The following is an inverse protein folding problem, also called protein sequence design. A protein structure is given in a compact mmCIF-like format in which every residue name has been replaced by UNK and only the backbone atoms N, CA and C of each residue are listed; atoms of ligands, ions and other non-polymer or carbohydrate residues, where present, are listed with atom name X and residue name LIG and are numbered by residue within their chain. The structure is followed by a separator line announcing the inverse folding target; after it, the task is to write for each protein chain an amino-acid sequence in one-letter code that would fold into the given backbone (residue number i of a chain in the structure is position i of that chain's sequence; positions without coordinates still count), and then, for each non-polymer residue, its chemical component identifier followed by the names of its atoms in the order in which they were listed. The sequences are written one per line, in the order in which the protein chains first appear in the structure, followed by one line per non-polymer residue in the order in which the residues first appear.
data_IF_179541563565
#
_entry.id   IF_179541563565
#
_cell.length_a   1.000
_cell.length_b   1.000
_cell.length_c   1.000
_cell.angle_alpha   90.00
_cell.angle_beta   90.00
_cell.angle_gamma   90.00
#
_symmetry.space_group_name_H-M   'P 1'
#
loop_
_entity.id
_entity.type
_entity.pdbx_description
1 polymer ?
#
# COMPACT_ATOMS: atom_id res chain seq x y z
N UNK A 1 -3.69 -17.44 8.18
CA UNK A 1 -2.86 -18.99 7.59
C UNK A 1 -3.08 -19.17 6.55
N UNK A 2 -2.50 -19.82 6.12
CA UNK A 2 -3.25 -20.37 4.63
C UNK A 2 -2.76 -21.96 4.36
N UNK A 3 -2.18 -22.67 5.09
CA UNK A 3 -1.87 -24.32 4.97
C UNK A 3 -2.80 -24.91 6.10
N UNK A 4 -3.57 -26.45 5.64
CA UNK A 4 -4.74 -27.13 5.98
C UNK A 4 -4.24 -27.10 7.63
N UNK A 5 -3.22 -27.86 7.55
CA UNK A 5 -2.03 -28.67 8.55
C UNK A 5 -1.85 -27.59 10.09
N UNK A 6 -1.39 -26.16 9.42
CA UNK A 6 -1.14 -25.20 10.65
C UNK A 6 -2.84 -25.31 11.18
N UNK A 7 -3.98 -24.90 10.03
CA UNK A 7 -5.53 -24.60 10.73
C UNK A 7 -5.68 -25.88 11.86
N UNK A 8 -5.60 -27.21 11.55
CA UNK A 8 -5.68 -28.26 12.16
C UNK A 8 -5.17 -27.97 13.45
N UNK A 9 -3.86 -27.49 13.14
CA UNK A 9 -2.60 -27.36 14.79
C UNK A 9 -3.48 -26.42 15.73
N UNK A 10 -3.27 -25.10 15.19
CA UNK A 10 -4.03 -24.13 15.70
C UNK A 10 -5.30 -24.08 16.23
N UNK A 11 -6.41 -25.27 15.86
CA UNK A 11 -7.56 -25.56 16.47
C UNK A 11 -7.38 -26.75 17.67
N UNK A 12 -6.39 -27.51 17.59
CA UNK A 12 -6.52 -28.53 18.95
C UNK A 12 -5.62 -28.19 19.83
N UNK A 13 -4.51 -27.16 19.39
CA UNK A 13 -3.99 -26.20 20.46
C UNK A 13 -4.43 -24.96 21.37
N UNK A 14 -5.39 -24.43 20.43
CA UNK A 14 -5.60 -22.63 20.82
C UNK A 14 -7.03 -22.96 20.11
N UNK A 15 -8.29 -23.69 20.95
CA UNK A 15 -9.05 -23.56 19.77
C UNK A 15 -9.97 -22.47 19.80
N UNK A 16 -9.89 -21.47 20.65
CA UNK A 16 -10.91 -20.34 20.52
C UNK A 16 -9.87 -19.18 20.12
N UNK A 17 -8.91 -19.57 19.33
CA UNK A 17 -8.27 -18.59 18.09
C UNK A 17 -8.87 -18.32 16.69
N UNK A 18 -9.65 -17.10 16.89
CA UNK A 18 -10.04 -16.32 15.47
C UNK A 18 -9.24 -16.56 14.23
N UNK A 19 -8.91 -17.82 13.63
CA UNK A 19 -8.46 -17.75 12.03
C UNK A 19 -8.78 -16.98 10.64
N UNK A 20 -7.97 -16.58 10.59
CA UNK A 20 -7.83 -15.35 9.29
C UNK A 20 -7.48 -16.11 8.41
N UNK A 21 -8.13 -16.80 7.02
CA UNK A 21 -7.76 -17.35 5.95
C UNK A 21 -6.35 -16.06 5.19
N UNK A 22 -5.57 -17.00 4.60
CA UNK A 22 -5.07 -15.79 3.24
C UNK A 22 -5.37 -16.12 2.61
N UNK A 23 -5.12 -15.08 1.38
CA UNK A 23 -5.25 -14.75 0.14
C UNK A 23 -4.73 -15.76 -0.76
N UNK A 24 -3.06 -16.42 0.20
CA UNK A 24 -2.84 -17.35 -0.51
C UNK A 24 -3.38 -19.34 -1.00
N UNK A 25 -4.49 -19.32 0.23
CA UNK A 25 -5.23 -20.20 0.21
C UNK A 25 -6.50 -20.24 -1.21
N UNK A 26 -5.84 -18.94 -1.90
CA UNK A 26 -6.81 -18.86 -3.68
C UNK A 26 -8.32 -19.44 -3.48
N UNK A 27 -9.33 -18.32 -2.47
CA UNK A 27 -10.43 -18.32 -2.08
C UNK A 27 -11.30 -17.67 -3.00
N UNK A 28 -11.85 -18.29 -4.55
CA UNK A 28 -12.54 -17.68 -5.68
C UNK A 28 -14.04 -18.26 -5.74
N UNK A 29 -14.44 -18.59 -5.22
CA UNK A 29 -16.11 -18.78 -4.75
C UNK A 29 -16.68 -19.18 -3.54
N UNK A 30 -18.14 -19.16 -3.07
CA UNK A 30 -18.84 -19.22 -2.32
C UNK A 30 -18.28 -20.54 -2.15
N UNK A 31 -18.19 -21.93 -2.75
CA UNK A 31 -18.36 -23.08 -1.89
C UNK A 31 -16.86 -23.44 -1.14
N UNK A 32 -15.76 -22.71 -2.02
CA UNK A 32 -14.51 -22.68 -1.09
C UNK A 32 -14.67 -21.95 0.12
N UNK A 33 -15.70 -20.79 0.16
CA UNK A 33 -15.58 -20.10 1.73
C UNK A 33 -16.33 -21.06 2.50
N UNK A 34 -17.05 -21.66 2.22
CA UNK A 34 -18.39 -22.33 3.08
C UNK A 34 -17.68 -23.43 3.76
N UNK A 35 -16.36 -24.40 2.64
CA UNK A 35 -15.45 -24.96 3.24
C UNK A 35 -14.61 -24.55 4.10
N UNK A 36 -13.91 -23.40 3.93
CA UNK A 36 -13.29 -22.82 5.08
C UNK A 36 -13.80 -22.69 6.40
N UNK A 37 -14.91 -22.16 6.33
CA UNK A 37 -15.95 -21.72 7.20
C UNK A 37 -16.29 -23.03 8.32
N UNK A 38 -16.15 -24.17 8.07
CA UNK A 38 -16.62 -25.78 8.35
C UNK A 38 -15.34 -25.89 8.89
N UNK A 39 -14.35 -25.46 8.64
CA UNK A 39 -12.99 -25.80 9.07
C UNK A 39 -12.67 -24.50 10.11
N UNK A 40 -13.71 -24.02 10.68
CA UNK A 40 -13.48 -23.50 12.06
C UNK A 40 -12.71 -21.81 11.28
N UNK A 41 -12.70 -21.30 10.12
CA UNK A 41 -12.08 -19.60 9.70
C UNK A 41 -13.14 -19.16 9.81
N UNK A 42 -12.41 -18.16 10.58
CA UNK A 42 -13.42 -16.86 10.60
C UNK A 42 -13.74 -15.59 10.16
N UNK A 43 -12.63 -15.56 9.11
CA UNK A 43 -12.43 -14.33 8.10
C UNK A 43 -11.65 -14.89 6.59
N UNK A 44 -12.02 -14.75 5.62
CA UNK A 44 -11.35 -14.64 4.45
C UNK A 44 -10.71 -13.62 3.79
N UNK A 45 -9.65 -13.47 3.83
CA UNK A 45 -8.80 -12.61 2.77
C UNK A 45 -9.23 -13.45 1.15
N UNK A 46 -10.09 -12.67 0.38
CA UNK A 46 -10.00 -12.58 -0.69
C UNK A 46 -8.81 -12.82 -1.60
N UNK A 47 -9.19 -13.57 -2.79
CA UNK A 47 -8.34 -13.35 -4.09
C UNK A 47 -8.43 -12.15 -4.94
N UNK A 48 -7.32 -11.52 -5.13
CA UNK A 48 -6.88 -10.64 -5.73
C UNK A 48 -8.08 -10.06 -7.44
N UNK A 49 -8.22 -11.47 -7.66
CA UNK A 49 -8.46 -11.75 -9.12
C UNK A 49 -9.97 -11.55 -9.20
N UNK A 50 -10.91 -11.45 -8.03
CA UNK A 50 -12.09 -11.45 -8.14
C UNK A 50 -12.93 -10.05 -8.41
N UNK A 51 -14.23 -10.18 -9.46
CA UNK A 51 -14.49 -8.82 -9.64
C UNK A 51 -15.83 -8.57 -8.73
N UNK A 52 -16.30 -7.50 -8.11
CA UNK A 52 -17.33 -6.92 -7.27
C UNK A 52 -18.70 -7.97 -7.42
N UNK A 53 -18.94 -8.34 -8.98
CA UNK A 53 -20.22 -9.46 -8.82
C UNK A 53 -19.81 -10.63 -8.36
N UNK A 54 -18.58 -11.21 -8.49
CA UNK A 54 -18.41 -12.89 -7.75
C UNK A 54 -18.31 -12.50 -6.29
N UNK A 55 -17.74 -11.57 -5.43
CA UNK A 55 -17.57 -10.68 -4.28
C UNK A 55 -19.23 -11.32 -3.97
N UNK A 56 -19.92 -10.14 -4.11
CA UNK A 56 -21.27 -10.49 -4.48
C UNK A 56 -21.88 -12.05 -4.28
N UNK A 57 -21.59 -12.43 -5.03
CA UNK A 57 -21.89 -13.84 -5.50
C UNK A 57 -21.46 -14.33 -3.82
N UNK A 58 -20.30 -14.75 -3.62
CA UNK A 58 -19.37 -15.29 -2.43
C UNK A 58 -20.17 -14.46 -1.08
N UNK A 59 -20.41 -13.57 -0.73
CA UNK A 59 -21.11 -12.73 0.28
C UNK A 59 -22.59 -13.47 0.78
N UNK A 60 -23.15 -13.40 -0.34
CA UNK A 60 -24.53 -13.75 -0.61
C UNK A 60 -24.64 -15.35 -0.21
N UNK A 61 -24.06 -16.11 -0.43
CA UNK A 61 -23.68 -17.14 -0.37
C UNK A 61 -23.46 -18.29 0.70
N UNK A 62 -22.77 -17.38 1.86
CA UNK A 62 -21.91 -17.56 2.86
C UNK A 62 -22.64 -17.18 3.81
N UNK A 63 -22.36 -18.49 5.03
CA UNK A 63 -22.87 -17.66 6.54
C UNK A 63 -22.45 -16.44 6.93
N UNK A 64 -23.63 -15.90 7.50
CA UNK A 64 -23.39 -14.79 8.16
C UNK A 64 -22.53 -14.23 8.97
N UNK A 65 -21.87 -14.76 9.51
CA UNK A 65 -20.76 -15.35 10.78
C UNK A 65 -19.59 -15.17 10.11
N UNK A 66 -18.99 -15.35 8.97
CA UNK A 66 -18.06 -15.32 7.98
C UNK A 66 -17.59 -14.04 7.50
N UNK A 67 -16.70 -13.61 7.95
CA UNK A 67 -15.90 -12.24 7.81
C UNK A 67 -15.23 -12.33 5.91
N UNK A 68 -15.48 -11.20 5.65
CA UNK A 68 -14.63 -11.17 3.92
C UNK A 68 -13.88 -9.93 4.27
N UNK A 69 -12.38 -9.83 4.18
CA UNK A 69 -11.51 -9.26 4.04
C UNK A 69 -11.22 -8.89 2.37
N UNK A 70 -10.97 -7.74 1.66
CA UNK A 70 -10.44 -7.27 0.22
C UNK A 70 -9.54 -6.90 0.04
N UNK A 71 -8.25 -6.99 -0.62
CA UNK A 71 -7.44 -5.71 -1.09
C UNK A 71 -8.18 -4.51 -1.45
N UNK A 72 -7.66 -3.62 -1.47
CA UNK A 72 -7.92 -2.41 -2.06
C UNK A 72 -6.60 -1.36 -2.48
N UNK A 73 -5.15 -1.54 -2.05
CA UNK A 73 -4.52 -0.75 -2.38
C UNK A 73 -3.15 -1.49 -2.55
N UNK A 74 -2.47 -1.30 -3.64
CA UNK A 74 -0.93 -1.76 -3.40
C UNK A 74 -0.55 -2.51 -4.35
N UNK A 75 0.46 -3.42 -4.68
CA UNK A 75 0.46 -4.22 -6.12
C UNK A 75 0.08 -5.44 -5.90
N UNK A 76 -0.28 -5.38 -7.41
CA UNK A 76 -1.04 -6.15 -7.88
C UNK A 76 0.43 -7.50 -8.42
N UNK A 77 -0.54 -8.39 -8.20
CA UNK A 77 0.42 -9.77 -8.27
C UNK A 77 0.42 -10.32 -9.81
N UNK A 78 1.02 -10.54 -10.64
CA UNK A 78 1.11 -11.58 -11.78
C UNK A 78 0.68 -12.35 -12.05
N UNK A 79 0.78 -13.54 -11.36
CA UNK A 79 0.18 -14.64 -10.91
C UNK A 79 -1.26 -14.63 -9.94
N UNK A 80 -2.04 -15.59 -10.20
CA UNK A 80 -2.87 -16.27 -8.96
C UNK A 80 -2.37 -16.39 -8.06
N UNK A 81 -3.19 -15.65 -6.55
CA UNK A 81 -2.65 -16.01 -5.33
C UNK A 81 -2.20 -17.35 -4.86
N UNK A 82 -0.86 -17.20 -4.16
CA UNK A 82 -0.40 -18.19 -3.97
C UNK A 82 0.40 -19.29 -4.66
N UNK A 83 0.37 -18.81 -6.11
CA UNK A 83 0.78 -19.55 -7.46
C UNK A 83 2.15 -19.42 -7.92
N UNK A 84 2.56 -18.08 -7.45
CA UNK A 84 3.64 -17.70 -8.30
C UNK A 84 5.07 -17.97 -7.46
N UNK A 85 6.07 -19.15 -8.58
CA UNK A 85 7.30 -19.46 -8.37
C UNK A 85 8.72 -18.63 -8.61
N UNK A 86 8.31 -17.43 -9.34
CA UNK A 86 9.09 -16.61 -9.74
C UNK A 86 10.06 -15.86 -8.78
N UNK A 87 9.72 -15.61 -8.10
CA UNK A 87 10.18 -15.20 -6.55
C UNK A 87 11.32 -16.43 -6.09
N UNK A 88 10.86 -17.50 -6.07
CA UNK A 88 11.62 -18.41 -5.35
C UNK A 88 12.75 -18.97 -6.24
N UNK A 89 11.93 -19.35 -7.79
CA UNK A 89 13.39 -19.47 -8.57
C UNK A 89 14.27 -18.22 -8.37
N UNK A 90 14.26 -16.76 -8.64
CA UNK A 90 14.86 -15.86 -8.40
C UNK A 90 15.79 -15.50 -7.88
N UNK A 91 15.35 -15.99 -6.42
CA UNK A 91 15.87 -15.29 -5.17
C UNK A 91 16.12 -15.79 -3.74
N UNK A 92 15.50 -17.10 -3.89
CA UNK A 92 15.14 -18.02 -3.31
C UNK A 92 14.21 -17.72 -2.03
N UNK A 93 13.10 -17.00 -2.45
CA UNK A 93 12.30 -16.20 -1.45
C UNK A 93 11.20 -16.48 -1.94
N UNK A 94 10.22 -17.18 -1.40
CA UNK A 94 8.66 -18.16 -1.49
C UNK A 94 7.89 -17.12 -1.05
N UNK A 95 7.43 -16.47 -2.85
CA UNK A 95 6.39 -15.93 -2.36
C UNK A 95 5.12 -16.24 -2.39
N UNK A 96 5.15 -17.99 -2.28
CA UNK A 96 3.91 -18.98 -1.57
C UNK A 96 3.77 -18.62 -0.25
N UNK A 97 4.81 -18.56 0.42
CA UNK A 97 4.54 -18.67 1.96
C UNK A 97 4.80 -17.10 2.42
N UNK A 98 4.49 -16.32 1.31
CA UNK A 98 4.46 -14.42 1.82
C UNK A 98 5.88 -13.80 1.61
N UNK A 99 6.27 -14.97 1.38
CA UNK A 99 7.89 -13.74 1.17
C UNK A 99 8.60 -13.90 -0.35
N UNK A 100 7.27 -12.74 -1.11
CA UNK A 100 7.67 -12.80 -2.29
C UNK A 100 8.93 -11.14 -1.99
N UNK A 101 9.67 -11.93 -3.31
CA UNK A 101 11.00 -10.44 -3.39
C UNK A 101 10.17 -9.93 -4.98
N UNK A 102 8.81 -9.45 -5.73
CA UNK A 102 8.37 -9.11 -6.44
C UNK A 102 9.61 -8.93 -8.09
N UNK A 103 9.83 -10.33 -8.37
CA UNK A 103 10.81 -10.42 -9.07
C UNK A 103 10.02 -10.36 -10.35
N UNK A 104 8.55 -10.45 -10.49
CA UNK A 104 7.96 -9.69 -11.92
C UNK A 104 8.20 -8.19 -11.94
N UNK A 105 8.38 -7.55 -11.08
CA UNK A 105 8.64 -6.24 -11.45
C UNK A 105 10.33 -5.52 -11.63
N UNK A 106 11.05 -6.55 -11.87
CA UNK A 106 12.24 -6.39 -12.08
C UNK A 106 12.28 -5.49 -13.91
N UNK A 107 13.09 -5.29 -13.91
CA UNK A 107 13.27 -5.01 -15.71
C UNK A 107 14.09 -5.86 -15.95
N UNK A 108 13.93 -7.06 -16.97
CA UNK A 108 14.68 -7.57 -17.72
C UNK A 108 14.63 -7.16 -19.10
N UNK A 109 15.92 -7.95 -19.65
CA UNK A 109 16.12 -8.27 -21.24
C UNK A 109 16.51 -9.80 -21.62
N UNK A 110 16.16 -10.08 -22.45
CA UNK A 110 16.64 -11.53 -23.36
C UNK A 110 17.86 -10.78 -23.81
N UNK A 111 18.63 -11.73 -23.57
CA UNK A 111 19.81 -11.95 -24.31
C UNK A 111 20.12 -13.49 -25.27
N UNK A 112 20.52 -13.48 -25.97
CA UNK A 112 20.08 -14.86 -27.01
C UNK A 112 22.32 -15.44 -26.71
N UNK A 113 22.43 -16.57 -25.98
CA UNK A 113 23.72 -16.99 -25.64
C UNK A 113 24.57 -16.68 -26.70
N UNK A 114 24.54 -16.91 -27.85
CA UNK A 114 25.38 -16.84 -28.87
C UNK A 114 25.95 -15.44 -29.19
N UNK A 115 25.19 -14.44 -28.72
CA UNK A 115 25.16 -12.91 -29.32
C UNK A 115 25.26 -11.93 -27.48
N UNK A 116 26.18 -12.20 -26.95
CA UNK A 116 26.50 -11.64 -25.75
C UNK A 116 26.24 -10.40 -26.06
N UNK A 117 25.89 -9.43 -25.53
CA UNK A 117 25.81 -7.74 -25.40
C UNK A 117 24.58 -7.53 -26.47
N UNK A 118 23.75 -7.86 -26.99
CA UNK A 118 22.57 -7.50 -27.58
C UNK A 118 21.31 -7.70 -26.74
N UNK A 119 20.60 -6.91 -26.44
CA UNK A 119 19.85 -6.61 -25.17
C UNK A 119 18.05 -6.54 -25.96
N UNK A 120 17.44 -7.81 -25.82
CA UNK A 120 16.05 -7.33 -26.47
C UNK A 120 15.44 -7.37 -25.61
N UNK A 121 14.60 -5.86 -25.27
CA UNK A 121 13.57 -5.77 -24.09
C UNK A 121 12.55 -7.00 -24.37
N UNK A 122 12.14 -6.65 -22.79
CA UNK A 122 10.80 -7.94 -23.02
C UNK A 122 9.25 -7.28 -23.28
N UNK A 123 8.71 -7.51 -24.12
CA UNK A 123 7.45 -6.39 -23.88
C UNK A 123 6.42 -7.56 -24.48
N UNK A 124 5.04 -7.02 -23.74
CA UNK A 124 4.22 -7.56 -24.33
C UNK A 124 3.38 -7.07 -25.76
N UNK A 125 2.99 -8.44 -26.36
CA UNK A 125 1.83 -7.96 -27.33
C UNK A 125 0.94 -9.05 -27.40
N UNK A 126 -0.11 -9.17 -28.88
CA UNK A 126 -1.12 -9.72 -28.46
C UNK A 126 -0.70 -11.73 -28.71
N UNK A 127 0.26 -12.25 -28.31
CA UNK A 127 0.91 -13.13 -29.60
C UNK A 127 1.84 -13.93 -27.99
N UNK A 128 2.33 -13.16 -27.37
CA UNK A 128 2.90 -13.81 -25.87
C UNK A 128 3.33 -13.20 -24.75
N UNK A 129 3.71 -14.41 -23.74
CA UNK A 129 3.23 -13.88 -22.04
C UNK A 129 5.22 -13.07 -21.94
N UNK A 130 4.90 -11.77 -21.27
CA UNK A 130 6.09 -11.48 -21.07
C UNK A 130 6.13 -11.37 -19.79
N UNK A 131 7.37 -11.04 -19.01
CA UNK A 131 7.45 -10.74 -17.46
C UNK A 131 6.90 -9.33 -17.20
N UNK A 132 5.69 -8.92 -16.25
CA UNK A 132 4.92 -8.14 -16.98
C UNK A 132 4.52 -7.08 -15.25
N UNK A 133 4.79 -5.88 -15.60
CA UNK A 133 4.86 -4.93 -15.05
C UNK A 133 3.43 -4.28 -14.67
N UNK A 134 2.84 -4.74 -13.23
CA UNK A 134 1.61 -4.40 -13.26
C UNK A 134 1.39 -3.18 -12.60
N UNK A 135 0.70 -2.59 -13.02
CA UNK A 135 -0.20 -1.32 -12.12
C UNK A 135 -0.33 -1.06 -10.78
N UNK A 136 -0.06 -0.85 -9.84
CA UNK A 136 -1.03 -0.59 -8.61
C UNK A 136 -2.32 -0.45 -8.33
N UNK A 137 -3.26 -1.33 -7.33
CA UNK A 137 -4.39 -1.29 -7.10
C UNK A 137 -4.43 -0.01 -5.86
N UNK A 138 -5.71 0.77 -6.59
CA UNK A 138 -6.54 1.95 -5.73
C UNK A 138 -7.72 2.10 -5.75
N UNK A 139 -8.78 1.27 -4.54
CA UNK A 139 -9.96 1.26 -4.81
C UNK A 139 -10.27 3.05 -4.10
N UNK A 140 -9.89 3.79 -3.71
CA UNK A 140 -10.72 4.96 -2.43
C UNK A 140 -11.54 5.76 -2.65
N UNK A 141 -11.95 5.49 -4.38
CA UNK A 141 -12.83 6.04 -4.70
C UNK A 141 -14.23 5.14 -5.01
N UNK A 142 -14.19 3.63 -4.60
CA UNK A 142 -15.01 2.75 -4.67
C UNK A 142 -15.12 2.27 -2.71
N UNK A 143 -15.11 3.24 -1.78
CA UNK A 143 -15.17 2.58 -0.58
C UNK A 143 -16.41 2.37 -0.52
N UNK A 144 -17.54 2.49 -0.27
CA UNK A 144 -18.88 3.30 -0.85
C UNK A 144 -19.32 1.40 -1.00
N UNK A 145 -18.81 0.87 -2.23
CA UNK A 145 -19.40 -0.49 -2.74
C UNK A 145 -18.93 -1.99 -1.71
N UNK A 146 -17.49 -1.56 -0.71
CA UNK A 146 -17.15 -2.38 0.00
C UNK A 146 -17.97 -2.54 1.13
N UNK A 147 -18.31 -1.20 1.58
CA UNK A 147 -19.13 -0.85 2.99
C UNK A 147 -20.82 -1.79 2.78
N UNK A 148 -21.18 -1.85 1.65
CA UNK A 148 -22.11 -2.34 0.66
C UNK A 148 -22.56 -3.66 0.45
N UNK A 149 -21.95 -4.23 0.23
CA UNK A 149 -21.41 -5.77 0.54
C UNK A 149 -20.96 -6.71 1.69
N UNK A 150 -20.87 -5.33 2.44
CA UNK A 150 -20.40 -5.81 3.83
C UNK A 150 -19.01 -6.73 4.16
N UNK A 151 -18.01 -6.27 3.22
CA UNK A 151 -16.69 -6.22 3.59
C UNK A 151 -15.96 -5.98 4.67
N UNK A 152 -15.73 -6.22 5.92
CA UNK A 152 -15.60 -6.10 7.25
C UNK A 152 -13.92 -5.40 7.40
N UNK A 153 -13.24 -5.88 6.46
CA UNK A 153 -11.92 -5.08 6.65
C UNK A 153 -11.19 -5.11 4.85
N UNK A 154 -10.31 -3.86 4.75
CA UNK A 154 -10.00 -3.53 3.98
C UNK A 154 -8.76 -3.53 3.93
N UNK A 155 -7.46 -4.22 3.17
CA UNK A 155 -6.26 -4.51 3.10
C UNK A 155 -5.55 -3.83 2.07
N UNK A 156 -4.41 -3.13 2.48
CA UNK A 156 -3.60 -2.21 2.36
C UNK A 156 -1.96 -3.31 1.96
N UNK A 157 -1.58 -3.57 0.66
CA UNK A 157 -0.10 -4.45 0.36
C UNK A 157 0.75 -3.43 0.33
N UNK A 158 1.90 -3.30 1.28
CA UNK A 158 2.97 -2.61 1.44
C UNK A 158 4.18 -2.64 1.68
N UNK A 159 4.25 -4.58 1.73
CA UNK A 159 5.14 -5.17 2.54
C UNK A 159 7.01 -4.86 2.11
N UNK A 160 7.00 -4.52 0.68
CA UNK A 160 8.56 -4.06 0.29
C UNK A 160 8.26 -2.31 -0.04
N UNK A 161 7.35 -1.75 0.67
CA UNK A 161 7.27 -0.31 0.80
C UNK A 161 8.02 0.52 2.19
N UNK A 162 8.13 2.15 1.23
CA UNK A 162 8.71 2.52 3.26
C UNK A 162 7.60 2.54 4.08
N UNK A 163 7.60 3.21 5.44
CA UNK A 163 6.95 3.59 6.42
C UNK A 163 6.04 4.69 5.92
N UNK A 164 6.93 5.64 5.27
CA UNK A 164 6.06 7.06 4.65
C UNK A 164 4.49 6.10 3.69
N UNK A 165 5.02 5.23 2.85
CA UNK A 165 3.89 5.06 1.72
C UNK A 165 2.66 4.28 2.68
N UNK A 166 3.15 3.36 3.67
CA UNK A 166 2.35 3.13 4.48
C UNK A 166 1.76 3.92 5.47
N UNK A 167 2.54 5.14 6.18
CA UNK A 167 2.03 6.27 6.85
C UNK A 167 0.42 6.80 5.64
N UNK A 168 0.97 6.97 5.02
CA UNK A 168 -0.11 7.80 3.64
C UNK A 168 -1.03 6.74 3.35
N UNK A 169 -0.73 5.44 2.65
CA UNK A 169 -1.86 5.11 2.52
C UNK A 169 -3.26 4.38 3.73
N UNK A 170 -2.10 4.75 4.89
CA UNK A 170 -3.26 3.89 6.13
C UNK A 170 -4.35 5.50 6.05
N UNK A 171 -3.55 6.45 6.74
CA UNK A 171 -4.17 8.12 6.74
C UNK A 171 -5.04 7.97 6.12
N UNK A 172 -5.17 7.78 4.38
CA UNK A 172 -5.76 8.14 3.21
C UNK A 172 -7.13 7.28 3.32
N UNK A 173 -6.70 6.32 3.43
CA UNK A 173 -8.13 5.35 3.48
C UNK A 173 -8.65 5.56 4.62
N UNK A 174 -8.16 5.43 5.66
CA UNK A 174 -9.08 6.28 7.21
C UNK A 174 -9.87 7.15 6.88
N UNK A 175 -9.38 8.34 6.10
CA UNK A 175 -10.43 9.17 6.30
C UNK A 175 -11.00 9.46 5.49
N UNK A 176 -11.02 8.52 4.29
CA UNK A 176 -11.88 8.67 3.19
C UNK A 176 -12.94 7.61 3.59
N UNK A 177 -12.80 6.26 4.44
CA UNK A 177 -13.83 5.64 4.94
C UNK A 177 -14.77 6.13 6.23
N UNK A 178 -13.73 7.26 6.89
CA UNK A 178 -14.55 8.23 7.92
C UNK A 178 -16.05 9.57 7.09
N UNK A 179 -14.66 9.56 6.16
CA UNK A 179 -16.07 10.40 5.36
C UNK A 179 -17.07 9.92 4.22
N UNK A 180 -17.19 8.51 4.50
CA UNK A 180 -18.70 8.10 3.94
C UNK A 180 -19.87 8.11 4.23
N UNK A 181 -19.79 8.61 5.37
CA UNK A 181 -20.74 9.15 6.59
C UNK A 181 -21.46 10.55 6.38
N UNK A 182 -20.46 11.25 5.80
CA UNK A 182 -21.25 12.31 4.85
C UNK A 182 -22.03 12.21 3.37
N UNK A 183 -22.37 13.20 3.15
CA UNK A 183 -22.89 12.93 1.65
C UNK A 183 -21.67 12.94 0.71
N UNK A 184 -21.96 12.88 0.08
CA UNK A 184 -21.17 12.21 -1.50
C UNK A 184 -20.76 13.53 -2.11
N UNK A 185 -21.35 14.77 -2.31
CA UNK A 185 -20.68 16.19 -2.53
C UNK A 185 -19.76 16.60 -1.85
N UNK A 186 -19.56 16.17 -0.03
CA UNK A 186 -18.85 16.71 1.29
C UNK A 186 -17.56 15.83 1.01
N UNK A 187 -17.68 14.84 0.24
CA UNK A 187 -16.29 14.00 0.30
C UNK A 187 -15.18 14.19 -0.40
N UNK A 188 -14.18 14.01 0.45
CA UNK A 188 -12.75 14.44 -0.40
C UNK A 188 -12.09 13.34 -1.04
N UNK A 189 -12.77 12.56 -1.68
CA UNK A 189 -12.15 11.18 -2.12
C UNK A 189 -11.03 11.86 -3.31
N UNK A 190 -11.28 12.66 -3.71
CA UNK A 190 -10.44 13.33 -5.12
C UNK A 190 -8.93 13.62 -4.34
N UNK A 191 -9.25 14.45 -3.13
CA UNK A 191 -8.07 14.92 -2.14
C UNK A 191 -7.33 13.66 -1.49
N UNK A 192 -7.79 12.76 -1.28
CA UNK A 192 -7.44 11.64 -0.73
C UNK A 192 -6.75 10.57 -1.61
N UNK A 193 -7.03 10.76 -3.25
CA UNK A 193 -6.67 10.23 -3.56
C UNK A 193 -4.74 10.64 -4.24
N UNK A 194 -5.15 11.92 -4.34
CA UNK A 194 -4.40 12.86 -4.44
C UNK A 194 -2.68 12.57 -3.85
N UNK A 195 -3.21 12.24 -2.40
CA UNK A 195 -2.33 12.41 -1.32
C UNK A 195 -1.54 10.81 -1.44
N UNK A 196 -2.32 10.05 -1.83
CA UNK A 196 -1.58 8.55 -2.12
C UNK A 196 -0.76 8.67 -2.97
N UNK A 197 -0.83 9.47 -4.70
CA UNK A 197 0.09 10.05 -5.61
C UNK A 197 1.28 10.30 -5.25
N UNK A 198 1.52 10.95 -3.88
CA UNK A 198 2.31 11.79 -3.20
C UNK A 198 3.36 10.72 -2.99
N UNK A 199 3.09 9.17 -2.46
CA UNK A 199 3.85 8.55 -1.83
C UNK A 199 4.67 7.62 -3.10
N UNK A 200 5.45 6.66 -2.98
CA UNK A 200 5.96 6.54 -4.29
C UNK A 200 5.15 5.32 -4.79
N UNK A 201 4.28 5.02 -6.11
CA UNK A 201 3.62 4.51 -6.71
C UNK A 201 4.00 4.39 -8.38
N UNK A 202 2.87 3.10 -8.99
CA UNK A 202 3.28 3.14 -9.85
C UNK A 202 1.70 3.64 -10.88
N UNK A 203 1.20 3.77 -11.94
CA UNK A 203 0.19 4.08 -12.50
C UNK A 203 -0.82 3.03 -11.86
N UNK A 204 -2.17 3.94 -11.08
CA UNK A 204 -3.08 3.34 -10.19
C UNK A 204 -4.01 2.52 -11.55
N UNK A 205 -4.72 1.24 -10.69
CA UNK A 205 -5.84 0.79 -11.72
C UNK A 205 -6.88 0.36 -10.17
N UNK A 206 -8.27 -0.10 -10.82
CA UNK A 206 -9.18 -0.94 -10.07
C UNK A 206 -8.47 -2.58 -9.64
N UNK A 207 -7.68 -2.72 -10.53
CA UNK A 207 -7.23 -4.57 -10.59
C UNK A 207 -8.57 -4.90 -11.15
N UNK A 208 -9.13 -6.07 -10.69
CA UNK A 208 -10.36 -7.35 -10.94
C UNK A 208 -11.42 -6.68 -10.96
N UNK A 209 -11.69 -5.43 -9.62
CA UNK A 209 -13.46 -5.62 -9.28
C UNK A 209 -14.35 -4.93 -10.42
N UNK A 210 -13.87 -4.25 -11.40
CA UNK A 210 -14.66 -4.13 -12.49
C UNK A 210 -14.91 -5.34 -13.88
N UNK A 211 -13.83 -6.30 -13.54
CA UNK A 211 -13.66 -7.38 -14.31
C UNK A 211 -12.02 -7.50 -15.25
N UNK A 212 -12.08 -8.49 -15.79
CA UNK A 212 -10.53 -8.47 -16.34
C UNK A 212 -9.62 -7.19 -17.04
N UNK A 213 -8.94 -6.57 -15.95
CA UNK A 213 -8.37 -5.41 -16.73
C UNK A 213 -7.38 -5.39 -18.40
N UNK A 214 -7.08 -6.84 -18.47
CA UNK A 214 -6.08 -7.10 -20.05
C UNK A 214 -5.04 -6.11 -19.84
N UNK A 215 -4.73 -5.82 -20.91
CA UNK A 215 -3.62 -4.43 -21.13
C UNK A 215 -3.68 -3.51 -20.26
N UNK A 216 -5.11 -3.31 -19.89
CA UNK A 216 -4.81 -1.95 -19.00
C UNK A 216 -4.34 -1.93 -17.85
N UNK A 217 -4.42 -3.08 -17.10
CA UNK A 217 -3.48 -3.38 -15.94
C UNK A 217 -2.04 -3.40 -15.99
N UNK A 218 -1.65 -3.01 -16.99
CA UNK A 218 -0.18 -3.37 -17.66
C UNK A 218 0.26 -1.72 -17.58
N UNK A 219 2.37 -1.92 -16.90
CA UNK A 219 2.49 -0.66 -17.81
C UNK A 219 3.45 -0.53 -18.35
N UNK A 220 3.30 -0.36 -20.03
CA UNK A 220 4.29 -0.94 -20.86
C UNK A 220 5.95 0.19 -21.55
N UNK A 221 5.29 1.37 -20.71
CA UNK A 221 6.21 2.54 -20.73
C UNK A 221 7.23 2.52 -19.87
N UNK A 222 7.48 1.61 -18.75
CA UNK A 222 8.26 2.23 -17.65
C UNK A 222 8.24 1.23 -16.43
N UNK A 223 9.08 0.35 -15.49
CA UNK A 223 9.61 -0.32 -14.76
C UNK A 223 9.26 0.67 -13.17
N UNK A 224 9.61 2.27 -14.00
CA UNK A 224 9.66 3.10 -12.89
C UNK A 224 8.55 3.42 -11.87
N UNK A 225 9.14 4.00 -10.73
CA UNK A 225 8.28 4.26 -9.70
C UNK A 225 8.16 5.37 -9.52
N UNK A 226 6.89 6.10 -10.05
CA UNK A 226 6.62 7.49 -9.77
C UNK A 226 7.01 8.09 -7.85
N UNK A 227 7.49 8.68 -8.25
CA UNK A 227 8.08 9.41 -6.94
C UNK A 227 7.77 11.05 -7.02
N UNK A 228 7.13 12.15 -6.58
CA UNK A 228 7.15 13.26 -6.69
C UNK A 228 7.38 14.29 -5.44
N UNK A 229 7.89 12.94 -4.10
CA UNK A 229 7.68 13.70 -3.12
C UNK A 229 8.67 13.45 -1.38
N UNK A 230 9.53 14.00 -1.17
CA UNK A 230 10.46 13.15 -0.26
C UNK A 230 10.05 13.58 1.27
N UNK A 231 10.36 12.35 1.99
CA UNK A 231 9.93 12.72 3.55
C UNK A 231 10.97 13.37 4.15
N UNK A 232 10.93 14.88 4.72
CA UNK A 232 12.37 15.95 4.81
C UNK A 232 12.77 15.46 6.60
N UNK A 233 11.39 15.23 7.46
CA UNK A 233 11.89 14.74 8.81
C UNK A 233 10.30 14.41 9.34
N UNK A 234 10.64 13.79 10.40
CA UNK A 234 9.43 13.57 11.47
C UNK A 234 9.20 14.18 12.65
N UNK A 235 8.60 14.64 13.29
CA UNK A 235 8.55 15.66 14.45
C UNK A 235 8.22 14.95 15.64
N UNK A 236 9.58 15.11 16.30
CA UNK A 236 9.55 14.17 17.86
C UNK A 236 8.87 15.33 19.05
N UNK A 237 9.08 16.10 19.10
CA UNK A 237 8.43 17.17 19.87
C UNK A 237 7.73 18.37 19.12
N UNK A 238 7.18 19.39 20.06
CA UNK A 238 6.44 20.58 20.18
C UNK A 238 6.19 21.16 21.16
N UNK A 239 6.88 22.35 21.95
CA UNK A 239 6.36 22.94 22.15
C UNK A 239 5.64 24.38 21.76
N UNK A 240 4.00 24.14 22.47
CA UNK A 240 3.50 25.13 21.96
C UNK A 240 3.27 26.51 22.36
N UNK A 241 4.14 26.97 23.63
CA UNK A 241 4.52 28.46 23.68
C UNK A 241 5.31 28.85 22.62
N UNK A 242 6.58 28.49 22.70
CA UNK A 242 7.70 29.11 21.85
C UNK A 242 7.40 28.97 20.13
N UNK A 243 6.18 27.97 19.77
CA UNK A 243 5.90 27.39 18.56
C UNK A 243 7.02 26.57 18.04
N UNK A 244 8.00 25.89 18.79
CA UNK A 244 9.16 25.23 18.49
C UNK A 244 8.75 23.78 17.85
N UNK A 245 9.02 23.10 16.84
CA UNK A 245 9.00 21.55 16.72
C UNK A 245 10.71 21.55 16.83
N UNK A 246 10.86 20.02 17.34
CA UNK A 246 12.06 19.37 17.30
C UNK A 246 11.84 18.04 16.25
N UNK A 247 12.36 18.18 15.28
CA UNK A 247 12.49 17.07 14.03
C UNK A 247 13.78 16.25 13.61
N UNK A 248 13.47 15.23 13.74
CA UNK A 248 14.31 14.00 13.28
C UNK A 248 14.44 14.22 11.27
N UNK A 249 15.67 15.00 11.25
CA UNK A 249 15.73 14.92 9.74
C UNK A 249 15.99 13.31 9.09
N UNK A 250 15.24 13.23 7.77
CA UNK A 250 15.27 11.96 6.87
C UNK A 250 15.75 11.93 5.57
N UNK A 251 15.43 13.37 5.02
CA UNK A 251 16.27 13.83 4.11
C UNK A 251 16.66 15.18 3.51
N UNK A 252 17.65 15.59 3.22
CA UNK A 252 18.23 17.11 3.27
C UNK A 252 16.94 18.09 2.50
N UNK A 253 16.84 19.07 3.63
CA UNK A 253 15.75 20.64 3.52
C UNK A 253 16.66 21.86 4.31
N UNK A 254 16.38 22.78 3.75
CA UNK A 254 16.95 24.22 4.02
C UNK A 254 16.03 25.26 4.34
N UNK A 255 16.51 25.96 5.10
CA UNK A 255 15.68 27.52 5.51
C UNK A 255 14.91 27.93 4.35
N UNK A 256 13.79 28.45 3.86
CA UNK A 256 12.85 28.75 3.16
C UNK A 256 12.32 27.51 2.37
N UNK A 257 12.83 26.25 2.24
CA UNK A 257 11.84 25.16 2.03
C UNK A 257 10.42 25.12 1.99
N UNK A 258 9.57 24.91 1.30
CA UNK A 258 7.77 24.93 1.37
C UNK A 258 7.99 23.82 2.16
N UNK A 259 7.29 22.78 3.23
CA UNK A 259 7.05 21.82 3.19
C UNK A 259 5.23 21.69 3.60
N UNK A 260 5.00 20.04 3.44
CA UNK A 260 4.03 20.15 3.87
C UNK A 260 3.98 19.14 5.28
N UNK A 261 3.53 19.71 6.11
CA UNK A 261 3.55 18.90 7.35
C UNK A 261 1.89 17.99 7.58
N UNK A 262 2.08 16.85 8.10
CA UNK A 262 0.39 16.19 8.31
C UNK A 262 0.81 14.82 9.56
N UNK A 263 -0.63 15.16 9.88
CA UNK A 263 -0.79 13.49 10.93
C UNK A 263 -1.24 12.73 10.64
N UNK A 264 -2.08 11.93 10.97
CA UNK A 264 -3.10 10.95 10.97
C UNK A 264 -4.24 11.44 10.64
N UNK A 265 -4.89 12.52 10.72
CA UNK A 265 -6.22 13.24 10.76
C UNK A 265 -6.09 14.38 9.86
N UNK A 266 -6.91 14.64 9.05
CA UNK A 266 -7.49 15.65 8.54
C UNK A 266 -6.28 15.89 6.85
N UNK A 267 -6.50 17.43 6.77
CA UNK A 267 -5.54 17.53 5.62
C UNK A 267 -4.36 17.79 6.07
N UNK A 268 -3.17 17.87 4.99
CA UNK A 268 -2.01 18.24 5.51
C UNK A 268 -2.11 19.91 5.31
N UNK A 269 -1.41 20.62 6.23
CA UNK A 269 -0.98 22.21 5.73
C UNK A 269 0.61 22.37 5.41
N UNK A 270 0.72 23.47 5.17
CA UNK A 270 1.98 23.74 4.35
C UNK A 270 2.46 25.06 5.84
N UNK A 271 4.03 24.88 5.36
CA UNK A 271 4.93 25.64 6.22
C UNK A 271 6.04 26.05 5.79
N UNK A 272 6.63 27.19 5.57
CA UNK A 272 8.27 27.09 5.24
C UNK A 272 8.98 26.62 6.37
N UNK A 273 10.20 25.98 6.14
CA UNK A 273 11.14 25.79 7.25
C UNK A 273 11.88 26.92 7.38
N UNK A 274 11.91 27.75 8.80
CA UNK A 274 12.05 29.08 9.33
C UNK A 274 12.95 28.87 10.35
N UNK A 275 13.44 29.60 10.85
CA UNK A 275 14.29 29.91 12.05
C UNK A 275 14.98 28.51 12.44
N UNK A 276 15.43 27.86 11.50
CA UNK A 276 16.24 26.48 11.69
C UNK A 276 17.88 26.63 12.47
N UNK A 277 17.42 26.11 13.51
CA UNK A 277 18.28 25.52 14.52
C UNK A 277 18.74 23.69 14.34
N UNK A 278 20.07 23.70 15.37
CA UNK A 278 21.06 22.49 15.18
C UNK A 278 20.57 22.13 17.03
N UNK A 279 21.02 20.81 16.97
CA UNK A 279 20.80 20.42 18.93
C UNK A 279 21.03 21.25 19.47
N UNK A 280 22.12 22.04 19.60
CA UNK A 280 22.84 23.08 20.51
C UNK A 280 22.35 24.67 20.43
N UNK A 281 21.19 24.50 19.22
CA UNK A 281 20.78 26.20 19.21
C UNK A 281 21.51 27.02 18.50
N UNK A 282 22.35 26.28 17.69
CA UNK A 282 22.84 27.51 16.78
C UNK A 282 22.15 27.37 15.34
N UNK A 283 22.01 28.29 14.68
CA UNK A 283 21.42 29.01 13.94
C UNK A 283 22.14 27.85 12.21
N UNK A 284 21.49 27.15 11.77
CA UNK A 284 21.78 26.38 10.14
C UNK A 284 20.72 26.67 9.02
N UNK A 285 21.67 27.11 7.79
CA UNK A 285 20.99 26.90 7.07
C UNK A 285 20.45 25.98 5.95
N UNK A 286 20.43 24.31 6.58
CA UNK A 286 20.53 23.35 5.76
C UNK A 286 20.41 22.06 6.88
N UNK A 287 19.94 21.14 6.62
CA UNK A 287 19.71 19.88 7.88
C UNK A 287 20.61 18.75 6.71
N UNK A 288 21.79 18.48 5.96
CA UNK A 288 22.17 17.53 5.21
C UNK A 288 22.11 16.43 5.82
N UNK A 289 22.52 16.06 7.26
CA UNK A 289 23.18 15.15 7.78
C UNK A 289 21.59 14.15 8.02
N UNK A 290 22.40 12.82 7.97
CA UNK A 290 20.78 11.54 8.31
C UNK A 290 20.58 11.74 9.54
N UNK A 291 19.43 11.65 10.10
CA UNK A 291 19.17 11.74 11.77
C UNK A 291 19.07 12.70 12.46
N UNK A 292 19.96 13.86 11.65
CA UNK A 292 20.16 15.25 12.58
C UNK A 292 18.73 15.87 13.16
N UNK A 293 19.20 16.36 14.31
CA UNK A 293 18.30 17.27 15.13
C UNK A 293 18.00 18.42 14.62
N UNK A 294 16.91 18.63 14.53
CA UNK A 294 16.75 19.97 14.29
C UNK A 294 15.71 20.57 14.88
N UNK A 295 15.93 21.90 15.12
CA UNK A 295 15.05 22.93 15.74
C UNK A 295 13.87 23.89 14.83
N UNK A 296 12.59 24.08 14.58
CA UNK A 296 12.03 24.79 13.31
C UNK A 296 10.65 25.10 14.04
N UNK A 297 10.39 26.39 13.85
CA UNK A 297 9.17 27.05 14.00
C UNK A 297 7.58 26.36 12.97
N UNK A 298 6.71 26.17 13.86
CA UNK A 298 5.93 25.75 13.26
C UNK A 298 4.83 26.87 13.88
N UNK A 299 3.55 27.03 12.65
CA UNK A 299 2.84 28.17 13.41
C UNK A 299 1.75 27.15 14.03
N UNK A 300 1.30 26.04 13.00
CA UNK A 300 0.25 25.12 13.42
C UNK A 300 0.26 23.81 14.80
N UNK A 301 -0.40 23.53 15.23
CA UNK A 301 -0.40 22.68 16.18
C UNK A 301 0.33 20.88 15.98
N UNK A 302 1.23 20.86 16.30
CA UNK A 302 1.49 19.71 15.48
C UNK A 302 1.88 18.55 17.11
N UNK A 303 2.24 16.95 16.67
CA UNK A 303 2.27 16.38 17.67
C UNK A 303 3.46 15.15 17.31
N UNK A 304 3.72 14.61 18.27
CA UNK A 304 4.51 13.33 18.01
C UNK A 304 4.81 12.82 16.94
N UNK A 305 5.68 12.58 15.71
CA UNK A 305 5.31 11.49 14.77
C UNK A 305 4.87 12.18 13.18
N UNK A 306 4.46 13.26 13.59
CA UNK A 306 3.61 14.39 12.35
C UNK A 306 4.93 14.00 11.20
N UNK A 307 4.68 14.38 10.24
CA UNK A 307 5.37 14.00 9.03
C UNK A 307 5.89 15.34 8.30
N UNK A 308 6.96 15.43 7.74
CA UNK A 308 7.16 17.13 6.95
C UNK A 308 7.76 16.17 5.49
N UNK A 309 7.23 16.90 4.63
CA UNK A 309 7.86 16.59 3.19
C UNK A 309 7.43 17.59 2.29
N UNK A 310 8.70 17.52 1.74
CA UNK A 310 8.74 18.16 -0.07
C UNK A 310 8.05 17.94 -0.90
N UNK A 311 8.02 19.05 -1.93
CA UNK A 311 7.51 18.34 -3.56
C UNK A 311 9.29 18.03 -4.12
N UNK A 312 9.93 17.41 -4.92
CA UNK A 312 11.07 16.89 -5.06
C UNK A 312 11.47 17.58 -6.80
#
# INVERSE_FOLDING_TARGET
VADPGIIEIVKETIPDMRIHLSTQANTTNYRAANFWYKQGVSRIVLARELSFREIEEIVNNSPKDLEFEAFVHGAMCISYSGRCLLSSFMTGRFSNKGDCAQACRWKYNLVEEKRPGEYYPVEEDDEGTFIMNSKDMCMIEHLQRFKDLGIKALKIEGRNKSEYYTAIAVRSYRNALDELEKPENERNTQYWKEELEKSSHRDFSYGFYFGNPYKDGQLYTSSSYIRTYVVVGIIRSFDKESRVAVIEQRNKFSEGDLLECFGPKGKHFETAAKNMQDEDGNKIDSAPHAQQIVRMEINEDVEPYYILRKKM
#
